data_IF_814461763089
#
_entry.id   IF_814461763089
#
_cell.length_a   1.000
_cell.length_b   1.000
_cell.length_c   1.000
_cell.angle_alpha   90.00
_cell.angle_beta   90.00
_cell.angle_gamma   90.00
#
_symmetry.space_group_name_H-M   'P 1'
#
loop_
_entity.id
_entity.type
_entity.pdbx_description
1 polymer ?
#
# COMPACT_ATOMS: atom_id res chain seq x y z
N UNK A 1 -12.09 34.77 14.00
CA UNK A 1 -12.42 33.35 14.49
C UNK A 1 -11.33 32.75 13.53
N UNK A 2 -10.15 32.02 14.07
CA UNK A 2 -8.95 30.97 13.75
C UNK A 2 -9.98 29.66 13.33
N UNK A 3 -10.50 29.27 12.48
CA UNK A 3 -11.39 28.00 11.99
C UNK A 3 -9.83 26.77 12.49
N UNK A 4 -9.61 26.48 13.13
CA UNK A 4 -8.64 25.67 13.09
C UNK A 4 -9.34 24.35 12.42
N UNK A 5 -9.07 24.26 11.29
CA UNK A 5 -9.69 22.94 10.19
C UNK A 5 -8.68 21.29 10.76
N UNK A 6 -9.37 20.80 10.65
CA UNK A 6 -8.43 19.28 11.36
C UNK A 6 -8.03 18.73 10.24
N UNK A 7 -6.97 17.90 10.68
CA UNK A 7 -6.13 17.07 9.74
C UNK A 7 -7.06 16.09 9.35
N UNK A 8 -7.35 15.59 8.25
CA UNK A 8 -7.73 14.84 6.78
C UNK A 8 -6.93 13.29 7.33
N UNK A 9 -7.65 12.57 6.73
CA UNK A 9 -6.98 11.20 7.19
C UNK A 9 -4.90 10.93 7.07
N UNK A 10 -5.70 10.91 5.77
CA UNK A 10 -4.14 11.44 5.36
C UNK A 10 -3.02 12.34 6.03
N UNK A 11 -2.73 13.11 6.45
CA UNK A 11 -2.45 14.12 6.66
C UNK A 11 -1.98 13.47 8.45
N UNK A 12 -3.03 12.69 8.95
CA UNK A 12 -2.50 12.32 10.38
C UNK A 12 -1.64 11.47 10.28
N UNK A 13 -1.98 10.26 9.42
CA UNK A 13 -0.91 9.08 8.97
C UNK A 13 0.52 9.38 8.54
N UNK A 14 0.31 10.74 7.79
CA UNK A 14 1.51 10.87 7.06
C UNK A 14 2.46 11.97 8.95
N UNK A 15 2.01 12.66 9.33
CA UNK A 15 1.89 13.36 10.52
C UNK A 15 2.69 12.75 11.85
N UNK A 16 2.10 11.41 12.11
CA UNK A 16 2.39 10.26 12.98
C UNK A 16 3.59 9.29 12.49
N UNK A 17 3.66 9.79 11.29
CA UNK A 17 5.36 8.97 10.73
C UNK A 17 6.31 10.11 10.12
N UNK A 18 6.18 11.10 10.55
CA UNK A 18 7.16 12.36 10.10
C UNK A 18 8.43 12.16 10.96
N UNK A 19 9.60 11.73 10.35
CA UNK A 19 10.74 11.25 10.68
C UNK A 19 11.68 12.75 10.31
N UNK A 20 11.10 13.14 9.04
CA UNK A 20 12.06 14.28 8.24
C UNK A 20 11.67 15.29 7.92
N UNK A 21 12.41 16.68 7.47
CA UNK A 21 11.32 17.85 6.80
C UNK A 21 10.08 18.02 7.83
N UNK A 22 9.95 19.29 7.10
CA UNK A 22 8.58 20.04 7.60
C UNK A 22 7.10 19.68 6.60
N UNK A 23 6.41 19.41 7.87
CA UNK A 23 5.15 19.04 7.82
C UNK A 23 4.18 20.53 7.13
N UNK A 24 4.81 20.49 5.51
CA UNK A 24 4.35 22.18 4.93
C UNK A 24 4.09 21.45 3.39
N UNK A 25 2.87 21.72 2.79
CA UNK A 25 2.63 20.85 1.48
C UNK A 25 3.20 21.49 0.52
N UNK A 26 3.56 20.57 -0.12
CA UNK A 26 4.70 20.70 -1.54
C UNK A 26 5.89 20.84 -1.34
N UNK A 27 6.49 20.66 0.12
CA UNK A 27 7.84 20.55 0.43
C UNK A 27 8.33 19.00 1.00
N UNK A 28 9.40 18.03 0.35
CA UNK A 28 9.70 16.90 0.78
C UNK A 28 9.85 17.09 2.15
N UNK A 29 9.35 15.73 2.73
CA UNK A 29 9.29 14.68 3.93
C UNK A 29 9.50 13.33 3.74
N UNK A 30 10.48 12.89 5.12
CA UNK A 30 10.51 11.83 5.10
C UNK A 30 9.66 10.92 5.84
N UNK A 31 9.00 10.16 5.78
CA UNK A 31 8.14 8.99 6.71
C UNK A 31 9.06 7.98 7.03
N UNK A 32 8.66 7.24 7.94
CA UNK A 32 8.78 6.29 8.58
C UNK A 32 8.40 5.27 7.80
N UNK A 33 8.56 3.54 7.35
CA UNK A 33 7.95 2.95 7.11
C UNK A 33 7.74 1.74 7.84
N UNK A 34 6.46 1.37 8.26
CA UNK A 34 5.88 0.07 9.22
C UNK A 34 6.15 -1.33 8.28
N UNK A 35 6.04 -0.96 7.37
CA UNK A 35 5.72 -2.18 6.51
C UNK A 35 6.69 -2.53 4.98
N UNK A 36 6.84 -3.62 4.50
CA UNK A 36 7.55 -3.48 3.08
C UNK A 36 6.81 -4.95 2.76
N UNK A 37 6.71 -4.68 0.61
CA UNK A 37 5.87 -5.77 0.06
C UNK A 37 6.65 -6.18 -1.17
N UNK A 38 7.33 -6.68 -1.80
CA UNK A 38 8.15 -7.81 -2.66
C UNK A 38 6.98 -8.93 -3.61
N UNK A 39 7.11 -8.24 -4.92
CA UNK A 39 7.22 -9.78 -5.52
C UNK A 39 8.13 -10.42 -6.41
N UNK A 40 7.94 -11.29 -6.79
CA UNK A 40 8.82 -12.17 -7.25
C UNK A 40 9.28 -11.53 -9.04
N UNK A 41 8.48 -10.90 -9.19
CA UNK A 41 9.26 -9.91 -10.48
C UNK A 41 10.20 -8.77 -10.58
N UNK A 42 10.14 -8.40 -9.30
CA UNK A 42 10.84 -7.17 -8.84
C UNK A 42 11.61 -7.46 -7.54
N UNK A 43 11.49 -8.05 -6.71
CA UNK A 43 12.12 -8.74 -5.59
C UNK A 43 13.47 -8.85 -5.89
N UNK A 44 13.73 -9.67 -6.25
CA UNK A 44 15.27 -10.25 -6.57
C UNK A 44 15.97 -8.80 -6.50
N UNK A 45 15.88 -7.61 -7.48
CA UNK A 45 16.47 -6.57 -7.85
C UNK A 45 16.60 -5.84 -6.10
N UNK A 46 15.64 -5.96 -5.56
CA UNK A 46 15.34 -4.97 -4.02
C UNK A 46 16.02 -5.90 -2.94
N UNK A 47 16.00 -7.07 -3.56
CA UNK A 47 16.73 -7.66 -2.49
C UNK A 47 18.54 -7.70 -2.34
N UNK A 48 18.67 -7.53 -3.76
CA UNK A 48 20.32 -7.33 -4.45
C UNK A 48 20.70 -6.40 -3.57
N UNK A 49 19.92 -5.04 -3.65
CA UNK A 49 20.04 -3.62 -3.12
C UNK A 49 20.15 -3.95 -1.60
N UNK A 50 19.05 -4.14 -1.05
CA UNK A 50 19.20 -4.78 0.43
C UNK A 50 20.79 -5.18 1.08
N UNK A 51 20.65 -6.33 0.30
CA UNK A 51 22.02 -7.18 0.45
C UNK A 51 23.52 -6.21 0.38
N UNK A 52 23.49 -4.95 -0.68
CA UNK A 52 24.48 -4.54 -0.47
C UNK A 52 24.59 -3.43 0.43
N UNK A 53 23.26 -3.26 1.53
CA UNK A 53 23.84 -2.48 2.25
C UNK A 53 24.46 -2.84 3.44
N UNK A 54 24.31 -4.05 3.37
CA UNK A 54 24.92 -4.54 4.82
C UNK A 54 24.35 -5.02 5.68
N UNK A 55 23.19 -4.92 6.10
CA UNK A 55 22.34 -4.53 7.08
C UNK A 55 21.50 -5.99 6.99
N UNK A 56 22.00 -6.34 8.68
CA UNK A 56 21.72 -7.92 8.92
C UNK A 56 20.21 -8.60 8.90
N UNK A 57 19.67 -7.46 9.69
CA UNK A 57 18.27 -8.12 9.77
C UNK A 57 17.40 -6.64 9.30
N UNK A 58 16.13 -7.04 8.43
CA UNK A 58 15.41 -5.51 8.34
C UNK A 58 14.59 -5.34 10.01
N UNK A 59 14.10 -3.65 9.71
CA UNK A 59 14.21 -2.64 10.81
C UNK A 59 12.92 -2.72 10.07
N UNK A 60 11.85 -2.96 9.89
CA UNK A 60 10.66 -2.80 9.36
C UNK A 60 10.03 -3.51 10.66
N UNK A 61 8.45 -3.48 10.84
CA UNK A 61 7.92 -3.93 11.97
C UNK A 61 7.27 -5.35 11.07
N UNK A 62 7.12 -5.39 9.67
CA UNK A 62 6.82 -6.18 8.66
C UNK A 62 7.73 -6.01 7.43
N UNK A 63 8.22 -7.09 6.95
CA UNK A 63 8.70 -7.43 5.45
C UNK A 63 8.21 -8.38 5.00
N UNK A 64 7.61 -8.65 3.79
CA UNK A 64 6.96 -9.68 3.28
C UNK A 64 6.83 -9.47 1.38
N UNK A 65 7.85 -11.03 1.48
CA UNK A 65 8.45 -11.20 -0.02
C UNK A 65 7.33 -12.12 -0.45
N UNK A 66 6.70 -12.05 -1.68
CA UNK A 66 5.51 -12.95 -2.38
C UNK A 66 6.20 -13.27 -3.41
N UNK A 67 5.62 -14.89 -4.19
CA UNK A 67 6.18 -15.14 -5.11
C UNK A 67 4.58 -15.70 -5.71
N UNK A 68 4.03 -15.06 -6.81
CA UNK A 68 2.48 -14.59 -7.08
C UNK A 68 2.90 -14.10 -8.34
N UNK A 69 3.19 -13.53 -9.07
CA UNK A 69 3.51 -12.79 -10.49
C UNK A 69 4.26 -14.21 -11.76
N UNK A 70 5.03 -14.73 -11.27
CA UNK A 70 5.66 -15.86 -12.09
C UNK A 70 5.76 -16.77 -11.49
N UNK A 71 4.36 -17.46 -10.49
CA UNK A 71 4.11 -18.76 -10.08
C UNK A 71 4.15 -19.87 -11.05
N UNK A 72 3.65 -19.58 -12.56
CA UNK A 72 4.21 -20.61 -13.36
C UNK A 72 5.33 -20.21 -14.18
N UNK A 73 6.38 -20.79 -13.42
CA UNK A 73 7.68 -20.74 -14.36
C UNK A 73 8.22 -20.84 -15.75
N UNK A 74 8.09 -19.77 -16.50
CA UNK A 74 8.50 -20.33 -17.86
C UNK A 74 9.75 -20.71 -18.09
N UNK A 75 11.01 -20.41 -17.34
CA UNK A 75 12.28 -20.83 -17.61
C UNK A 75 12.95 -21.19 -15.86
N UNK A 76 13.99 -21.66 -15.98
CA UNK A 76 14.63 -21.87 -15.10
C UNK A 76 15.69 -20.38 -14.08
N UNK A 77 15.29 -19.38 -14.52
CA UNK A 77 15.25 -17.96 -14.35
C UNK A 77 14.11 -17.84 -13.41
N UNK A 78 13.20 -17.85 -13.12
CA UNK A 78 11.85 -18.40 -12.53
C UNK A 78 12.62 -18.90 -11.28
N UNK A 79 12.99 -19.57 -11.13
CA UNK A 79 12.86 -20.68 -10.27
C UNK A 79 13.94 -20.57 -9.52
N UNK A 80 15.06 -19.77 -10.17
CA UNK A 80 16.40 -19.04 -9.32
C UNK A 80 15.96 -17.96 -8.42
N UNK A 81 15.20 -16.94 -9.50
CA UNK A 81 14.69 -15.80 -8.15
C UNK A 81 13.75 -16.25 -7.35
N UNK A 82 12.79 -17.05 -7.19
CA UNK A 82 12.07 -17.88 -5.92
C UNK A 82 13.45 -18.55 -4.79
N UNK A 83 14.16 -19.46 -5.14
CA UNK A 83 15.10 -19.59 -4.30
C UNK A 83 16.14 -18.26 -3.48
N UNK A 84 16.21 -17.30 -4.52
CA UNK A 84 17.19 -16.59 -4.17
C UNK A 84 16.47 -15.70 -2.78
N UNK A 85 15.29 -15.41 -3.32
CA UNK A 85 14.43 -14.78 -2.63
C UNK A 85 14.24 -15.17 -1.12
N UNK A 86 13.62 -16.87 -1.30
CA UNK A 86 13.58 -17.42 -0.03
C UNK A 86 14.59 -17.88 0.59
N UNK A 87 16.31 -17.47 0.00
CA UNK A 87 16.83 -17.89 1.28
C UNK A 87 17.67 -16.25 1.91
N UNK A 88 17.49 -15.37 1.21
CA UNK A 88 17.11 -14.12 1.68
C UNK A 88 16.42 -13.65 2.71
N UNK A 89 14.85 -14.36 2.40
CA UNK A 89 14.00 -13.64 3.93
C UNK A 89 14.29 -14.74 4.60
N UNK A 90 14.89 -15.90 4.82
CA UNK A 90 15.41 -16.80 5.63
C UNK A 90 16.64 -15.96 6.71
N UNK A 91 17.37 -15.37 5.77
CA UNK A 91 18.55 -14.89 6.27
C UNK A 91 18.63 -13.41 7.14
N UNK A 92 17.40 -12.31 6.68
CA UNK A 92 17.09 -11.32 7.10
C UNK A 92 16.13 -11.00 7.83
N UNK A 93 15.15 -12.35 8.21
CA UNK A 93 13.93 -12.09 8.76
C UNK A 93 12.88 -11.74 8.24
N UNK A 94 12.95 -11.98 7.16
CA UNK A 94 11.39 -11.59 6.23
C UNK A 94 10.31 -12.87 5.92
N UNK A 95 9.36 -12.37 6.06
CA UNK A 95 8.43 -13.52 5.68
C UNK A 95 8.50 -13.65 4.11
N UNK A 96 8.01 -15.29 4.41
CA UNK A 96 8.13 -15.53 2.83
C UNK A 96 6.80 -16.46 2.61
N UNK A 97 6.06 -15.48 1.59
CA UNK A 97 4.51 -16.10 1.07
C UNK A 97 5.07 -16.71 -0.55
N UNK A 98 5.16 -18.25 -0.22
CA UNK A 98 5.20 -19.14 -1.15
C UNK A 98 4.10 -19.27 -2.48
N UNK A 99 4.79 -20.06 -3.22
CA UNK A 99 3.78 -20.26 -4.77
C UNK A 99 2.71 -20.68 -4.73
N UNK A 100 1.61 -20.45 -4.92
CA UNK A 100 0.44 -20.77 -4.92
C UNK A 100 -0.41 -20.34 -3.41
N UNK A 101 0.14 -19.39 -2.95
CA UNK A 101 -0.94 -18.92 -1.47
C UNK A 101 -1.41 -17.59 -1.84
N UNK A 102 -1.69 -16.53 -3.09
CA UNK A 102 -2.17 -15.93 -3.36
C UNK A 102 -1.50 -14.91 -3.97
N UNK A 103 -2.27 -13.93 -4.33
CA UNK A 103 -2.09 -12.55 -4.98
C UNK A 103 -1.13 -11.51 -3.70
N UNK A 104 -0.15 -11.11 -3.84
CA UNK A 104 0.49 -10.07 -3.01
C UNK A 104 -0.53 -9.41 -2.14
N UNK A 105 -0.77 -8.61 -2.90
CA UNK A 105 -2.19 -7.67 -2.48
C UNK A 105 -3.05 -8.16 -1.55
N UNK A 106 -3.64 -9.11 -2.52
CA UNK A 106 -4.97 -9.35 -1.19
C UNK A 106 -4.32 -10.49 -0.09
N UNK A 107 -3.38 -11.33 -0.06
CA UNK A 107 -2.38 -11.62 1.31
C UNK A 107 -1.93 -10.71 2.12
N UNK A 108 -1.81 -9.97 2.02
CA UNK A 108 -1.18 -8.54 2.49
C UNK A 108 -2.50 -7.83 3.53
N UNK A 109 -3.26 -7.60 2.51
CA UNK A 109 -4.42 -7.17 2.96
C UNK A 109 -5.35 -7.88 4.04
N UNK A 110 -5.26 -9.58 4.26
CA UNK A 110 -5.61 -10.13 4.89
C UNK A 110 -4.99 -10.64 6.11
N UNK A 111 -3.45 -10.58 6.21
CA UNK A 111 -2.87 -10.83 6.81
C UNK A 111 -1.79 -9.94 7.66
N UNK A 112 -1.82 -9.17 6.96
CA UNK A 112 -0.43 -7.83 7.80
C UNK A 112 -0.86 -6.80 7.62
N UNK A 113 -1.92 -6.29 6.58
CA UNK A 113 -2.23 -4.69 6.83
C UNK A 113 -2.90 -4.45 7.85
N UNK A 114 -2.74 -3.26 8.38
CA UNK A 114 -3.25 -2.27 9.61
C UNK A 114 -3.47 -1.06 9.68
N UNK A 115 -4.73 -0.86 9.70
CA UNK A 115 -5.36 0.18 9.61
C UNK A 115 -4.01 1.40 10.29
N UNK A 116 -3.97 2.58 9.45
CA UNK A 116 -3.23 3.64 10.07
C UNK A 116 -1.66 3.73 10.23
N UNK A 117 -1.24 2.21 9.59
CA UNK A 117 0.22 2.37 9.17
C UNK A 117 0.64 2.49 7.91
N UNK A 118 1.92 2.41 7.09
CA UNK A 118 2.25 2.77 6.37
C UNK A 118 3.14 1.76 5.61
N UNK A 119 2.78 1.46 4.17
CA UNK A 119 3.13 0.20 3.49
C UNK A 119 3.91 0.89 2.16
N UNK A 120 5.03 0.53 1.42
CA UNK A 120 5.95 0.44 0.15
C UNK A 120 6.18 -0.55 -0.01
N UNK A 121 5.73 -0.99 -1.36
CA UNK A 121 6.20 -2.15 -2.41
C UNK A 121 6.82 -1.79 -3.66
N UNK A 122 7.53 -3.01 -3.60
CA UNK A 122 8.08 -3.28 -5.02
C UNK A 122 7.15 -3.26 -6.55
N UNK A 123 5.89 -3.00 -6.38
CA UNK A 123 4.65 -3.46 -7.19
C UNK A 123 3.92 -1.99 -7.01
N UNK A 124 3.35 -1.67 -8.55
CA UNK A 124 2.52 -0.27 -8.81
C UNK A 124 1.12 -0.40 -7.85
N UNK A 125 0.58 -1.72 -7.71
CA UNK A 125 -0.71 -1.91 -6.96
C UNK A 125 -0.57 -1.97 -5.40
N UNK A 126 0.50 -2.19 -4.77
CA UNK A 126 0.89 -1.82 -3.65
C UNK A 126 -0.48 -0.67 -2.84
N UNK A 127 -1.12 0.39 -3.91
CA UNK A 127 -2.17 1.24 -2.92
C UNK A 127 -3.38 0.32 -2.57
N UNK A 128 -3.45 -1.12 -3.05
CA UNK A 128 -4.37 -1.74 -2.51
C UNK A 128 -4.78 -1.71 -0.97
N UNK A 129 -3.80 -1.56 -0.01
CA UNK A 129 -3.87 -1.49 1.02
C UNK A 129 -4.47 -0.22 1.92
N UNK A 130 -4.42 0.49 1.08
CA UNK A 130 -5.40 1.39 1.42
C UNK A 130 -7.11 1.46 1.56
N UNK A 131 -6.77 0.21 1.22
CA UNK A 131 -9.00 -0.15 1.46
C UNK A 131 -9.37 -0.35 2.60
N UNK A 132 -7.77 -0.83 3.73
CA UNK A 132 -8.34 -0.73 5.07
C UNK A 132 -7.49 0.31 5.28
N UNK A 133 -7.44 1.73 5.25
CA UNK A 133 -6.98 2.89 6.05
C UNK A 133 -5.50 2.88 5.98
N UNK A 134 -4.50 2.25 5.39
CA UNK A 134 -2.90 1.96 5.34
C UNK A 134 -2.52 3.41 4.11
N UNK A 135 -1.47 3.93 4.78
CA UNK A 135 -0.83 4.90 3.46
C UNK A 135 -0.11 3.73 2.66
N UNK A 136 -0.43 3.17 1.90
CA UNK A 136 0.42 2.25 0.92
C UNK A 136 0.82 2.79 -0.08
N UNK A 137 2.24 2.60 -0.53
CA UNK A 137 2.34 3.20 -2.11
C UNK A 137 3.53 2.18 -2.28
N UNK A 138 3.20 2.16 -4.21
CA UNK A 138 4.30 1.51 -4.92
C UNK A 138 5.88 2.32 -4.88
N UNK A 139 6.55 2.01 -5.04
CA UNK A 139 7.50 2.64 -5.13
C UNK A 139 8.93 1.57 -5.83
N UNK A 140 10.20 2.36 -6.05
CA UNK A 140 11.45 1.30 -6.80
C UNK A 140 12.03 0.38 -5.43
N UNK A 141 12.54 -0.48 -5.82
CA UNK A 141 13.17 -1.49 -5.24
C UNK A 141 13.94 -0.89 -4.39
N UNK A 142 14.84 -0.08 -5.10
CA UNK A 142 16.07 0.42 -3.49
C UNK A 142 15.33 1.39 -2.67
N UNK A 143 14.10 2.14 -3.05
CA UNK A 143 13.65 2.79 -1.82
C UNK A 143 12.84 1.25 -1.14
N UNK A 144 12.74 0.13 -1.51
CA UNK A 144 12.07 -0.52 -0.83
C UNK A 144 12.73 -1.50 -0.11
N UNK A 145 13.94 -1.70 -0.60
CA UNK A 145 15.46 -1.61 0.33
C UNK A 145 15.57 -1.12 1.13
N UNK A 146 15.54 0.76 1.20
CA UNK A 146 16.14 1.05 2.38
C UNK A 146 14.84 1.50 3.68
N UNK A 147 13.93 1.49 2.67
CA UNK A 147 13.13 1.08 3.83
C UNK A 147 13.08 -0.11 5.31
N UNK A 148 13.25 -1.65 4.53
CA UNK A 148 14.01 -2.20 4.57
C UNK A 148 15.12 -2.07 5.62
N UNK A 149 15.91 -1.21 5.29
CA UNK A 149 17.04 -0.76 6.00
C UNK A 149 16.66 0.03 7.73
N UNK A 150 15.52 0.40 7.61
CA UNK A 150 15.12 1.36 8.58
C UNK A 150 15.42 3.08 8.25
N UNK A 151 15.89 3.18 6.91
CA UNK A 151 15.98 4.11 6.32
C UNK A 151 14.25 5.21 5.87
N UNK A 152 14.20 6.52 5.85
CA UNK A 152 12.83 6.79 6.04
C UNK A 152 12.53 7.21 4.13
N UNK A 153 11.50 6.92 4.20
CA UNK A 153 10.71 7.29 2.45
C UNK A 153 10.87 8.90 2.08
N UNK A 154 11.37 9.34 1.36
CA UNK A 154 11.25 10.20 1.18
C UNK A 154 9.94 10.79 -0.03
N UNK A 155 8.83 11.38 0.20
CA UNK A 155 8.29 11.92 -0.87
C UNK A 155 7.68 13.49 -0.74
N UNK A 156 7.78 14.54 -1.84
CA UNK A 156 7.01 15.46 -1.96
C UNK A 156 5.22 15.35 -1.14
N UNK A 157 5.22 16.29 -0.09
CA UNK A 157 4.46 16.34 0.74
C UNK A 157 3.35 16.69 -0.66
N UNK A 158 1.55 15.22 -0.88
CA UNK A 158 1.11 15.35 -1.75
C UNK A 158 -0.13 16.21 -1.54
N UNK A 159 -0.61 16.70 -2.12
CA UNK A 159 -2.03 17.29 -2.59
C UNK A 159 -3.35 16.15 -2.10
N UNK A 160 -3.91 16.21 -1.37
CA UNK A 160 -5.03 15.39 -0.99
C UNK A 160 -6.25 16.04 -1.90
N UNK A 161 -6.77 14.88 -2.73
CA UNK A 161 -8.22 14.89 -3.26
C UNK A 161 -9.84 13.75 -2.40
N UNK A 162 -10.52 14.64 -1.99
CA UNK A 162 -11.77 14.18 -1.20
C UNK A 162 -12.30 13.97 -2.63
N UNK A 163 -12.86 12.47 -2.30
CA UNK A 163 -13.88 12.02 -3.58
C UNK A 163 -15.00 11.71 -2.55
N UNK A 164 -15.81 11.92 -2.22
CA UNK A 164 -17.23 12.04 -1.19
C UNK A 164 -18.20 11.04 -2.51
N UNK A 165 -18.00 10.49 -1.60
CA UNK A 165 -19.22 8.71 -2.11
C UNK A 165 -20.41 9.20 -0.89
N UNK A 166 -21.73 9.01 -2.08
CA UNK A 166 -23.36 9.30 -1.47
C UNK A 166 -23.87 8.12 -1.90
N UNK A 167 -24.86 7.52 -1.16
CA UNK A 167 -25.82 6.27 -1.58
C UNK A 167 -25.29 5.46 -1.54
N UNK A 168 -25.73 4.56 -2.31
CA UNK A 168 -24.94 3.12 -2.45
C UNK A 168 -24.87 2.47 -3.99
N UNK A 169 -24.49 1.52 -4.57
CA UNK A 169 -24.27 1.09 -5.90
C UNK A 169 -26.12 0.69 -6.04
N UNK A 170 -25.87 0.76 -7.20
CA UNK A 170 -27.07 0.52 -8.04
C UNK A 170 -26.94 -1.20 -8.21
N UNK A 171 -28.02 -2.07 -8.18
CA UNK A 171 -28.00 -3.23 -9.12
C UNK A 171 -27.24 -3.27 -10.47
N UNK A 172 -25.98 -4.63 -10.09
CA UNK A 172 -25.08 -4.49 -11.28
C UNK A 172 -23.89 -3.74 -11.56
N UNK A 173 -24.15 -2.76 -11.09
CA UNK A 173 -23.09 -1.85 -10.69
C UNK A 173 -21.86 -2.51 -9.51
N UNK A 174 -20.42 -2.66 -9.97
CA UNK A 174 -19.62 -3.07 -9.02
C UNK A 174 -18.79 -1.84 -8.52
N UNK A 175 -18.18 -2.11 -7.50
CA UNK A 175 -16.38 -1.08 -6.47
C UNK A 175 -15.61 -0.40 -7.97
N UNK A 176 -15.44 -1.68 -9.14
CA UNK A 176 -14.61 -1.65 -10.01
C UNK A 176 -15.52 -0.49 -11.19
N UNK A 177 -16.92 -0.02 -11.45
CA UNK A 177 -17.75 1.10 -11.65
C UNK A 177 -17.21 1.93 -11.37
N UNK A 178 -16.73 2.33 -9.84
CA UNK A 178 -16.56 3.69 -9.09
C UNK A 178 -15.39 4.54 -9.67
N UNK A 179 -14.55 2.94 -9.42
CA UNK A 179 -13.04 4.04 -9.97
C UNK A 179 -12.81 3.80 -11.40
N UNK A 180 -13.33 3.52 -12.32
CA UNK A 180 -13.70 3.90 -13.94
C UNK A 180 -14.11 5.12 -13.72
N UNK A 181 -15.50 5.57 -12.93
CA UNK A 181 -16.27 7.01 -13.66
C UNK A 181 -14.95 7.68 -12.60
N UNK A 182 -14.13 7.28 -12.05
CA UNK A 182 -13.27 8.77 -11.08
C UNK A 182 -12.15 9.04 -12.09
N UNK A 183 -11.64 7.54 -13.13
CA UNK A 183 -10.40 7.61 -14.22
C UNK A 183 -11.31 8.62 -15.45
N UNK A 184 -12.64 8.19 -15.62
CA UNK A 184 -13.03 8.93 -16.38
C UNK A 184 -13.07 10.77 -16.73
N UNK A 185 -13.37 11.28 -15.20
CA UNK A 185 -13.61 12.58 -14.57
C UNK A 185 -11.98 13.00 -14.54
N UNK A 186 -10.87 12.54 -14.16
CA UNK A 186 -9.69 12.71 -13.52
C UNK A 186 -8.54 12.98 -14.79
N UNK A 187 -8.69 11.62 -15.65
CA UNK A 187 -8.11 10.81 -16.57
C UNK A 187 -6.49 9.97 -15.86
N UNK A 188 -5.86 9.91 -16.36
CA UNK A 188 -4.30 8.50 -16.12
C UNK A 188 -3.33 9.39 -15.63
N UNK A 189 -3.65 10.86 -15.46
CA UNK A 189 -2.43 11.58 -15.25
C UNK A 189 -3.20 12.47 -14.15
N UNK A 190 -4.74 12.56 -13.55
CA UNK A 190 -5.23 13.26 -13.06
C UNK A 190 -4.82 13.30 -11.11
N UNK A 191 -4.30 12.11 -10.83
CA UNK A 191 -3.59 11.50 -9.74
C UNK A 191 -1.90 11.90 -9.17
N UNK A 192 -1.44 12.41 -10.30
CA UNK A 192 0.28 12.67 -10.12
C UNK A 192 0.18 13.48 -8.82
N UNK A 193 0.80 13.27 -8.29
CA UNK A 193 1.64 14.27 -7.20
C UNK A 193 0.17 14.17 -6.03
N UNK A 194 -0.63 13.38 -5.97
CA UNK A 194 -2.10 13.50 -5.44
C UNK A 194 -2.76 12.14 -4.50
N UNK A 195 -3.00 12.14 -3.12
CA UNK A 195 -3.66 10.93 -2.32
C UNK A 195 -5.27 11.36 -3.00
N UNK A 196 -5.70 10.54 -2.90
CA UNK A 196 -7.27 10.01 -3.30
C UNK A 196 -7.69 9.68 -2.39
N UNK A 197 -8.74 10.32 -1.18
CA UNK A 197 -9.28 10.14 0.03
C UNK A 197 -10.47 10.39 0.04
N UNK A 198 -11.12 9.17 -0.05
CA UNK A 198 -12.32 8.12 -0.19
C UNK A 198 -13.33 8.79 1.39
N UNK A 199 -14.68 9.17 0.88
CA UNK A 199 -15.20 9.59 2.23
C UNK A 199 -16.91 9.80 2.24
N UNK A 200 -17.64 10.18 3.09
CA UNK A 200 -18.70 10.28 2.98
C UNK A 200 -19.54 8.78 3.32
N UNK A 201 -21.05 9.06 3.42
CA UNK A 201 -21.66 7.77 4.20
C UNK A 201 -21.88 6.48 2.49
N UNK A 202 -21.25 7.02 1.47
CA UNK A 202 -21.71 5.65 0.76
C UNK A 202 -20.37 4.66 0.83
N UNK A 203 -18.93 5.11 1.57
CA UNK A 203 -17.95 4.29 1.94
C UNK A 203 -18.94 3.23 3.19
N UNK A 204 -19.32 3.50 3.92
CA UNK A 204 -19.95 2.77 4.63
C UNK A 204 -21.09 1.60 4.37
N UNK A 205 -20.94 1.83 2.68
CA UNK A 205 -22.17 1.09 1.98
C UNK A 205 -21.44 -0.12 1.01
N UNK A 206 -19.70 -0.26 1.17
CA UNK A 206 -18.99 -0.88 0.46
C UNK A 206 -17.97 -1.46 1.54
N UNK A 207 -17.51 -2.94 1.42
CA UNK A 207 -17.13 -3.99 1.84
C UNK A 207 -15.38 -3.39 1.62
N UNK A 208 -14.73 -4.25 2.73
CA UNK A 208 -13.35 -3.77 2.38
C UNK A 208 -12.71 -4.65 1.36
N UNK A 209 -12.96 -5.58 0.53
CA UNK A 209 -12.75 -5.97 -1.17
C UNK A 209 -13.11 -5.06 -2.07
N UNK A 210 -13.64 -4.37 -1.81
CA UNK A 210 -14.99 -3.05 -2.97
C UNK A 210 -14.06 -2.39 -2.65
N UNK A 211 -13.85 -1.81 -1.39
CA UNK A 211 -12.69 -0.93 -1.11
C UNK A 211 -11.61 -0.80 -1.93
N UNK A 212 -11.21 -2.39 -1.79
CA UNK A 212 -9.61 -2.47 -2.44
C UNK A 212 -9.46 -2.41 -3.74
N UNK A 213 -10.56 -3.07 -4.41
CA UNK A 213 -10.70 -2.98 -6.00
C UNK A 213 -10.50 -1.48 -6.01
N UNK A 214 -11.10 -0.60 -5.63
CA UNK A 214 -10.85 1.40 -5.99
C UNK A 214 -9.72 1.60 -5.43
N UNK A 215 -9.06 1.22 -4.46
CA UNK A 215 -7.89 2.13 -4.41
C UNK A 215 -6.81 1.12 -5.16
N UNK A 216 -7.05 -0.01 -5.61
CA UNK A 216 -5.84 -0.67 -6.26
C UNK A 216 -5.73 -0.10 -7.90
N UNK A 217 -6.87 0.09 -8.32
CA UNK A 217 -6.65 0.94 -9.72
C UNK A 217 -6.67 2.73 -9.83
N UNK A 218 -6.46 2.98 -8.41
CA UNK A 218 -6.07 4.27 -8.21
C UNK A 218 -4.65 4.17 -8.80
N UNK A 219 -3.83 3.17 -8.71
CA UNK A 219 -3.02 3.45 -9.54
C UNK A 219 -2.62 4.10 -10.93
N UNK A 220 -4.20 3.37 -11.66
CA UNK A 220 -4.43 4.04 -13.23
C UNK A 220 -4.20 5.65 -13.18
N UNK A 221 -4.52 6.28 -12.12
CA UNK A 221 -5.00 7.42 -11.99
C UNK A 221 -3.21 8.84 -12.11
N UNK A 222 -2.20 7.26 -11.42
CA UNK A 222 -0.89 8.08 -11.69
C UNK A 222 -1.32 8.65 -9.73
N UNK A 223 -1.89 8.40 -9.42
CA UNK A 223 -1.95 8.66 -8.02
C UNK A 223 -1.16 8.28 -7.02
N UNK A 224 -0.24 8.49 -5.97
CA UNK A 224 0.80 8.59 -4.86
C UNK A 224 0.21 7.53 -3.93
N UNK A 225 -1.21 7.39 -4.34
CA UNK A 225 -2.01 6.77 -3.35
C UNK A 225 -3.59 6.94 -3.15
N UNK A 226 -4.38 6.07 -2.61
CA UNK A 226 -5.74 6.56 -2.20
C UNK A 226 -5.91 5.33 -1.01
N UNK A 227 -6.64 6.10 -0.36
CA UNK A 227 -7.01 5.34 0.85
C UNK A 227 -8.51 5.97 1.34
N UNK A 228 -9.09 4.97 1.97
CA UNK A 228 -10.29 4.64 2.69
C UNK A 228 -10.16 4.69 4.18
N UNK A 229 -11.67 5.33 4.75
CA UNK A 229 -11.51 5.24 6.67
C UNK A 229 -11.24 3.53 6.84
N UNK A 230 -10.96 3.15 7.38
CA UNK A 230 -11.03 2.35 9.09
C UNK A 230 -12.01 2.81 9.64
N UNK A 231 -13.36 1.71 9.84
CA UNK A 231 -14.57 1.53 10.22
C UNK A 231 -15.19 0.59 10.79
N UNK A 232 -16.59 0.19 11.24
CA UNK A 232 -17.07 -1.15 11.31
C UNK A 232 -17.51 -1.99 10.12
N UNK A 233 -17.00 -1.76 9.26
CA UNK A 233 -16.82 -2.57 7.91
C UNK A 233 -15.32 -3.55 7.59
N UNK A 234 -14.36 -2.50 8.22
CA UNK A 234 -12.88 -2.52 8.44
C UNK A 234 -12.57 -3.74 9.74
N UNK A 235 -13.06 -3.30 10.53
CA UNK A 235 -12.96 -4.24 11.79
C UNK A 235 -13.77 -5.79 11.52
N UNK A 236 -15.06 -5.82 10.64
CA UNK A 236 -15.86 -6.81 10.41
C UNK A 236 -14.64 -7.72 9.42
N UNK A 237 -14.01 -7.01 8.11
CA UNK A 237 -13.29 -8.10 7.74
C UNK A 237 -11.96 -8.47 8.69
N UNK A 238 -11.59 -7.25 9.22
CA UNK A 238 -10.19 -7.91 10.28
C UNK A 238 -10.93 -9.37 11.03
N UNK A 239 -11.73 -9.06 11.82
CA UNK A 239 -12.59 -10.09 12.34
C UNK A 239 -12.29 -11.30 11.12
N UNK A 240 -13.10 -11.61 10.71
CA UNK A 240 -13.33 -13.12 9.48
C UNK A 240 -11.87 -13.46 9.06
N UNK A 241 -10.63 -12.72 9.11
CA UNK A 241 -9.36 -13.16 9.19
C UNK A 241 -8.48 -13.33 11.04
N UNK A 242 -9.41 -13.43 11.84
CA UNK A 242 -8.67 -13.85 13.22
C UNK A 242 -7.92 -12.52 13.54
N UNK A 243 -8.13 -11.30 13.30
CA UNK A 243 -7.44 -9.94 13.29
C UNK A 243 -7.82 -8.89 13.82
N UNK A 244 -8.52 -9.27 15.13
CA UNK A 244 -9.50 -8.01 16.00
C UNK A 244 -8.99 -7.30 16.60
N UNK A 245 -7.43 -7.85 16.96
CA UNK A 245 -6.69 -7.27 17.52
C UNK A 245 -5.81 -6.11 17.27
N UNK A 246 -6.00 -5.64 15.85
CA UNK A 246 -4.80 -4.80 15.05
C UNK A 246 -5.51 -3.32 14.94
#
# INVERSE_FOLDING_TARGET
>A
IVVTMGLTLTEKILKAHLVDGEFVKGQEIGIRIDQTLTQDATGTMAYLEYEAMGVPRVRTEKSVAYIDHNTLQSGFENADDHRFIGSVCKKHGIYFSRPGNGICHQVHLERFGIPGKTLIGSDSHTPTGGGIGMIAIGAGGLDVAVAMGGGAYYITYPKIVKVNLTGKLSPWVSAKDVILEVLRRMSVKGGVGKVIEYCGEGVKTLTVPERATITNMGAELGATTSIFPSDETTLAFLKAQDRADV
#
